data_IF_909362841030
#
_entry.id   IF_909362841030
#
_cell.length_a   1.000
_cell.length_b   1.000
_cell.length_c   1.000
_cell.angle_alpha   90.00
_cell.angle_beta   90.00
_cell.angle_gamma   90.00
#
_symmetry.space_group_name_H-M   'P 1'
#
loop_
_entity.id
_entity.type
_entity.pdbx_description
1 polymer ?
#
# COMPACT_ATOMS: atom_id res chain seq x y z
N UNK A 1 51.15 36.14 30.94
CA UNK A 1 49.88 37.07 30.57
C UNK A 1 49.73 36.68 29.51
N UNK A 2 50.17 35.77 28.40
CA UNK A 2 50.14 36.24 26.92
C UNK A 2 50.12 34.61 26.60
N UNK A 3 49.67 33.64 27.67
CA UNK A 3 49.76 32.11 26.95
C UNK A 3 48.02 31.82 27.07
N UNK A 4 47.67 32.66 28.10
CA UNK A 4 46.21 31.86 27.90
C UNK A 4 45.35 32.40 27.19
N UNK A 5 45.52 33.56 25.85
CA UNK A 5 44.26 34.02 24.81
C UNK A 5 44.79 33.08 23.86
N UNK A 6 45.88 32.13 23.63
CA UNK A 6 45.84 31.45 22.98
C UNK A 6 45.04 30.01 22.47
N UNK A 7 45.19 29.69 24.35
CA UNK A 7 44.26 28.29 24.34
C UNK A 7 42.58 28.35 24.28
N UNK A 8 42.13 29.50 24.52
CA UNK A 8 41.00 29.74 24.32
C UNK A 8 40.59 29.95 22.73
N UNK A 9 41.46 30.01 21.80
CA UNK A 9 41.46 30.32 20.58
C UNK A 9 41.09 28.68 20.18
N UNK A 10 42.34 27.69 20.39
CA UNK A 10 42.41 26.92 19.98
C UNK A 10 40.54 26.17 20.91
N UNK A 11 40.55 26.00 21.88
CA UNK A 11 39.71 25.27 21.97
C UNK A 11 38.07 25.51 21.49
N UNK A 12 37.66 26.86 21.06
CA UNK A 12 36.62 27.45 20.14
C UNK A 12 36.88 26.84 18.62
N UNK A 13 37.94 26.57 18.06
CA UNK A 13 38.49 26.10 16.84
C UNK A 13 37.94 24.25 16.98
N UNK A 14 38.23 23.46 17.70
CA UNK A 14 38.02 22.30 18.10
C UNK A 14 36.73 22.26 18.60
N UNK A 15 35.96 22.94 18.87
CA UNK A 15 34.47 22.64 19.46
C UNK A 15 33.78 22.76 18.36
N UNK A 16 33.95 23.59 17.21
CA UNK A 16 33.00 23.86 16.33
C UNK A 16 33.31 23.01 15.46
N UNK A 17 34.33 22.25 14.85
CA UNK A 17 34.77 20.98 14.28
C UNK A 17 33.92 19.68 14.72
N UNK A 18 33.69 19.32 15.87
CA UNK A 18 32.69 18.27 16.12
C UNK A 18 30.96 18.53 15.83
N UNK A 19 30.98 19.82 15.58
CA UNK A 19 29.55 20.37 14.62
C UNK A 19 29.65 19.88 13.22
N UNK A 20 30.42 19.64 12.79
CA UNK A 20 29.89 19.17 11.50
C UNK A 20 29.82 17.84 10.84
N UNK A 21 30.32 16.89 12.14
CA UNK A 21 30.79 15.01 11.94
C UNK A 21 28.94 14.28 12.08
N UNK A 22 28.28 15.63 12.54
CA UNK A 22 27.10 14.88 12.74
C UNK A 22 25.89 14.55 11.81
N UNK A 23 26.42 15.09 10.61
CA UNK A 23 25.56 14.77 9.58
C UNK A 23 24.88 12.95 9.48
N UNK A 24 23.96 12.82 10.12
CA UNK A 24 23.65 10.99 9.58
C UNK A 24 23.59 11.24 8.02
N UNK A 25 24.45 10.39 7.85
CA UNK A 25 24.97 9.66 6.67
C UNK A 25 23.37 9.78 6.13
N UNK A 26 22.63 10.13 4.94
CA UNK A 26 21.57 9.91 4.43
C UNK A 26 22.10 8.57 3.74
N UNK A 27 21.37 7.39 3.95
CA UNK A 27 21.22 5.69 3.45
C UNK A 27 21.59 5.77 2.14
N UNK A 28 22.26 5.77 1.07
CA UNK A 28 22.26 5.86 0.02
C UNK A 28 20.83 4.42 -0.37
N UNK A 29 19.79 4.82 -0.30
CA UNK A 29 18.89 3.44 -0.98
C UNK A 29 19.19 3.06 -2.30
N UNK A 30 20.55 2.32 -2.54
CA UNK A 30 20.83 1.75 -3.87
C UNK A 30 19.57 0.73 -3.94
N UNK A 31 19.75 0.44 -2.99
CA UNK A 31 17.92 -1.40 -3.24
C UNK A 31 16.68 -0.86 -3.67
N UNK A 32 16.54 -0.29 -4.28
CA UNK A 32 15.47 0.23 -4.86
C UNK A 32 14.51 -0.91 -4.51
N UNK A 33 13.82 -1.22 -4.42
CA UNK A 33 12.83 -2.65 -3.94
C UNK A 33 11.75 -3.22 -5.63
N UNK A 34 11.63 -4.29 -5.67
CA UNK A 34 11.51 -4.68 -7.09
C UNK A 34 10.43 -4.34 -7.16
N UNK A 35 10.33 -3.97 -8.06
CA UNK A 35 8.44 -3.74 -8.88
C UNK A 35 8.06 -4.50 -9.70
N UNK A 36 6.59 -4.55 -9.94
CA UNK A 36 5.97 -6.05 -10.93
C UNK A 36 4.74 -5.53 -10.83
N UNK A 37 4.43 -5.76 -12.65
CA UNK A 37 3.03 -5.75 -12.59
C UNK A 37 2.38 -7.38 -12.95
N UNK A 38 0.85 -7.33 -12.41
CA UNK A 38 0.22 -8.34 -12.18
C UNK A 38 -1.21 -8.01 -12.13
N UNK A 39 -2.10 -7.97 -13.49
CA UNK A 39 -3.21 -7.73 -13.37
C UNK A 39 -4.16 -8.84 -12.87
N UNK A 40 -5.31 -7.94 -12.77
CA UNK A 40 -6.27 -8.89 -11.87
C UNK A 40 -6.28 -9.41 -10.55
N UNK A 41 -5.27 -8.85 -10.06
CA UNK A 41 -5.45 -9.58 -8.19
C UNK A 41 -6.81 -8.63 -7.78
N UNK A 42 -7.09 -7.69 -8.00
CA UNK A 42 -8.11 -7.14 -7.29
C UNK A 42 -9.76 -7.15 -8.11
N UNK A 43 -10.53 -8.37 -7.28
CA UNK A 43 -11.93 -8.72 -7.67
C UNK A 43 -13.45 -7.80 -7.24
N UNK A 44 -13.80 -8.25 -7.93
CA UNK A 44 -15.14 -7.30 -7.23
C UNK A 44 -16.54 -7.93 -8.27
N UNK A 45 -16.99 -9.11 -6.93
CA UNK A 45 -17.97 -10.14 -6.98
C UNK A 45 -19.29 -9.49 -6.49
N UNK A 46 -19.95 -9.90 -7.15
CA UNK A 46 -20.43 -10.61 -8.38
C UNK A 46 -19.84 -9.46 -9.44
N UNK A 47 -19.54 -9.50 -10.78
CA UNK A 47 -19.10 -9.19 -11.89
C UNK A 47 -20.79 -8.74 -12.52
N UNK A 48 -21.30 -7.97 -12.55
CA UNK A 48 -22.50 -7.11 -13.56
C UNK A 48 -22.12 -5.38 -13.68
N UNK A 49 -22.69 -5.26 -14.94
CA UNK A 49 -22.95 -3.73 -15.53
C UNK A 49 -24.03 -3.24 -14.75
N UNK A 50 -25.16 -3.39 -14.36
CA UNK A 50 -26.42 -2.88 -13.35
C UNK A 50 -26.29 -4.16 -12.71
N UNK A 51 -26.25 -3.23 -11.15
CA UNK A 51 -26.81 -3.64 -9.73
C UNK A 51 -28.47 -2.78 -9.58
N UNK A 52 -28.43 -3.80 -8.37
CA UNK A 52 -30.03 -2.67 -7.89
C UNK A 52 -29.41 -2.01 -6.35
N UNK A 53 -29.58 -1.10 -6.10
CA UNK A 53 -29.61 -0.39 -4.69
C UNK A 53 -29.75 -1.84 -3.94
N UNK A 54 -29.01 -1.40 -2.63
CA UNK A 54 -28.56 -2.32 -1.74
C UNK A 54 -28.31 -3.81 -1.99
N UNK A 55 -28.06 -4.00 -2.90
CA UNK A 55 -26.84 -4.87 -4.26
C UNK A 55 -25.53 -4.75 -3.25
N UNK A 56 -25.04 -5.87 -2.43
CA UNK A 56 -23.42 -6.18 -2.28
C UNK A 56 -22.59 -6.42 -3.68
N UNK A 57 -21.55 -5.73 -3.34
CA UNK A 57 -20.09 -5.77 -3.95
C UNK A 57 -19.14 -6.87 -3.30
N UNK A 58 -19.01 -7.51 -3.50
CA UNK A 58 -17.24 -8.04 -2.23
C UNK A 58 -16.14 -7.68 -3.26
N UNK A 59 -14.83 -6.51 -2.18
CA UNK A 59 -14.00 -6.38 -2.72
C UNK A 59 -12.82 -7.48 -1.97
N UNK A 60 -12.32 -8.03 -2.91
CA UNK A 60 -11.16 -9.25 -2.76
C UNK A 60 -10.42 -9.51 -3.57
N UNK A 61 -8.64 -9.15 -2.45
CA UNK A 61 -7.18 -9.45 -3.05
C UNK A 61 -6.87 -10.71 -1.63
N UNK A 62 -6.64 -11.42 -2.43
CA UNK A 62 -5.51 -12.62 -2.18
C UNK A 62 -3.86 -12.53 -2.32
N UNK A 63 -3.04 -12.59 -1.23
CA UNK A 63 -1.86 -12.50 -1.67
C UNK A 63 -1.02 -13.73 -1.30
N UNK A 64 -0.54 -14.54 -1.77
CA UNK A 64 0.25 -16.06 -1.14
C UNK A 64 1.41 -15.49 -0.20
N UNK A 65 1.88 -15.99 0.91
CA UNK A 65 3.26 -14.82 1.47
C UNK A 65 4.08 -15.86 1.32
N UNK A 66 4.27 -16.84 0.42
CA UNK A 66 5.36 -17.42 -0.32
C UNK A 66 4.69 -17.85 -1.65
N UNK A 67 5.48 -16.48 -2.85
CA UNK A 67 4.87 -16.72 -3.97
C UNK A 67 6.31 -16.31 -4.87
N UNK A 68 6.27 -16.30 -6.49
CA UNK A 68 7.80 -16.25 -7.14
C UNK A 68 7.54 -15.13 -8.41
N UNK A 69 6.46 -13.51 -7.83
CA UNK A 69 6.26 -12.93 -8.24
C UNK A 69 7.24 -12.08 -8.57
N UNK A 70 8.67 -11.35 -7.52
CA UNK A 70 9.57 -10.77 -8.21
C UNK A 70 10.36 -12.04 -8.57
N UNK A 71 10.18 -12.73 -9.22
CA UNK A 71 11.26 -14.21 -10.13
C UNK A 71 12.14 -15.00 -9.68
N UNK A 72 12.26 -14.68 -8.22
CA UNK A 72 12.19 -15.74 -7.26
C UNK A 72 11.65 -16.04 -6.01
N UNK A 73 11.25 -17.37 -5.84
CA UNK A 73 10.24 -17.76 -4.80
C UNK A 73 10.89 -16.65 -3.53
N UNK A 74 9.67 -15.64 -2.98
CA UNK A 74 9.80 -14.69 -2.24
C UNK A 74 9.12 -15.43 -0.47
N UNK A 75 9.69 -15.69 0.35
CA UNK A 75 8.80 -15.35 1.74
C UNK A 75 8.48 -14.06 2.31
N UNK A 76 7.18 -13.12 1.66
CA UNK A 76 7.08 -11.86 2.31
C UNK A 76 7.53 -11.51 4.19
N UNK A 77 6.87 -12.49 4.66
CA UNK A 77 6.83 -12.75 5.95
C UNK A 77 8.57 -12.14 6.43
N UNK A 78 9.65 -12.68 5.27
CA UNK A 78 11.07 -12.08 5.85
C UNK A 78 11.60 -10.99 5.50
N UNK A 79 10.63 -10.69 4.55
CA UNK A 79 11.27 -9.63 3.67
C UNK A 79 10.92 -8.22 4.14
N UNK A 80 9.72 -8.22 4.92
CA UNK A 80 9.05 -7.13 5.39
C UNK A 80 9.05 -7.03 6.85
N UNK A 81 8.89 -5.59 7.25
CA UNK A 81 9.31 -5.00 8.82
C UNK A 81 7.98 -5.45 9.67
N UNK A 82 7.67 -6.32 9.54
CA UNK A 82 5.68 -6.90 10.29
C UNK A 82 5.16 -6.26 9.96
N UNK A 83 4.96 -4.84 9.50
CA UNK A 83 3.71 -4.13 9.12
C UNK A 83 3.12 -4.81 7.80
N UNK A 84 1.65 -5.03 8.54
CA UNK A 84 0.79 -5.32 7.25
C UNK A 84 1.00 -5.03 6.36
N UNK A 85 0.44 -5.14 4.75
CA UNK A 85 1.00 -4.76 3.47
C UNK A 85 -0.36 -4.17 2.88
N UNK A 86 -0.08 -2.78 2.21
CA UNK A 86 -1.24 -1.87 1.93
C UNK A 86 -1.49 -2.05 0.14
N UNK A 87 -3.13 -1.89 0.07
CA UNK A 87 -3.82 -1.52 -1.10
C UNK A 87 -4.04 -0.08 -1.31
N UNK A 88 -2.73 0.48 -1.83
CA UNK A 88 -3.32 1.89 -2.74
C UNK A 88 -4.44 1.46 -4.20
N UNK A 89 -5.56 1.79 -3.50
CA UNK A 89 -6.73 1.77 -4.04
C UNK A 89 -7.08 2.89 -5.03
N UNK A 90 -6.58 3.82 -6.00
CA UNK A 90 -7.04 4.96 -6.37
C UNK A 90 -8.65 4.96 -6.58
N UNK A 91 -9.39 4.35 -7.48
CA UNK A 91 -10.92 4.25 -7.26
C UNK A 91 -11.54 4.30 -5.83
N UNK A 92 -11.04 3.76 -4.39
CA UNK A 92 -11.72 3.22 -3.85
C UNK A 92 -12.61 4.35 -3.71
N UNK A 93 -12.58 5.87 -3.31
CA UNK A 93 -13.18 6.67 -3.15
C UNK A 93 -14.49 6.96 -3.93
N UNK A 94 -14.57 6.23 -5.30
CA UNK A 94 -15.64 6.01 -5.63
C UNK A 94 -16.55 5.40 -5.56
N UNK A 95 -16.32 4.06 -5.13
CA UNK A 95 -16.40 3.27 -4.33
C UNK A 95 -17.35 3.02 -2.92
N UNK A 96 -16.66 3.42 -2.26
CA UNK A 96 -16.84 3.93 -0.63
C UNK A 96 -17.82 5.38 -0.63
N UNK A 97 -17.82 6.17 -1.44
CA UNK A 97 -18.94 7.33 -1.37
C UNK A 97 -20.16 7.00 -1.19
N UNK A 98 -20.91 7.72 0.04
CA UNK A 98 -22.45 7.39 -0.25
C UNK A 98 -22.80 6.08 -0.44
N UNK A 99 -21.71 4.78 -0.05
CA UNK A 99 -22.04 3.51 0.22
C UNK A 99 -22.11 2.81 1.26
N UNK A 100 -22.20 2.02 2.10
CA UNK A 100 -21.87 1.12 3.35
C UNK A 100 -20.97 0.49 3.04
N UNK A 101 -19.67 0.00 3.73
CA UNK A 101 -18.81 -0.95 4.08
C UNK A 101 -18.63 -1.73 5.41
N UNK A 102 -18.65 -3.41 4.87
CA UNK A 102 -18.38 -3.71 6.03
C UNK A 102 -17.18 -4.60 5.41
N UNK A 103 -16.01 -4.48 6.86
CA UNK A 103 -14.96 -4.91 6.30
C UNK A 103 -14.90 -6.63 7.34
N UNK A 104 -14.63 -7.88 6.34
CA UNK A 104 -14.35 -9.09 6.77
C UNK A 104 -13.38 -9.46 7.01
N UNK A 105 -12.37 -8.82 6.24
CA UNK A 105 -10.80 -9.17 6.60
C UNK A 105 -10.15 -8.08 6.29
N UNK A 106 -9.02 -7.18 6.67
CA UNK A 106 -8.16 -6.60 6.64
C UNK A 106 -8.58 -4.93 7.15
N UNK A 107 -8.53 -4.06 7.03
CA UNK A 107 -9.28 -2.61 7.35
C UNK A 107 -8.81 -1.12 6.65
N UNK A 108 -9.10 -0.09 6.78
CA UNK A 108 -9.26 1.01 6.33
C UNK A 108 -7.97 1.59 6.92
N UNK A 109 -6.89 1.97 6.54
CA UNK A 109 -5.87 2.79 6.63
C UNK A 109 -5.67 4.25 7.16
N UNK A 110 -4.70 5.17 7.19
CA UNK A 110 -4.81 6.17 7.56
C UNK A 110 -5.48 7.39 6.27
N UNK A 111 -5.47 6.80 4.85
CA UNK A 111 -6.08 7.75 4.19
C UNK A 111 -7.00 6.87 3.58
N UNK A 112 -7.97 7.39 2.97
CA UNK A 112 -9.34 6.91 1.92
C UNK A 112 -8.97 6.16 1.35
N UNK A 113 -7.78 6.05 0.20
CA UNK A 113 -7.60 5.22 -0.60
C UNK A 113 -6.78 3.87 -0.07
N UNK A 114 -6.41 3.95 1.53
CA UNK A 114 -5.37 2.56 1.43
C UNK A 114 -6.34 1.88 2.55
N UNK A 115 -6.13 1.13 2.13
CA UNK A 115 -6.42 -0.20 2.61
C UNK A 115 -5.76 -1.41 3.26
N UNK A 116 -5.31 -1.57 4.46
CA UNK A 116 -4.13 -3.19 4.89
C UNK A 116 -5.08 -4.24 4.78
N UNK A 117 -4.01 -5.05 4.88
CA UNK A 117 -4.54 -6.81 4.45
C UNK A 117 -3.84 -6.70 5.37
N UNK A 118 -5.12 -8.41 6.11
CA UNK A 118 -4.74 -8.69 7.59
C UNK A 118 -3.90 -10.16 6.82
N UNK A 119 -2.82 -10.44 7.85
CA UNK A 119 -1.93 -11.38 7.72
C UNK A 119 -2.94 -13.35 8.02
N UNK A 120 -3.16 -13.95 7.19
CA UNK A 120 -4.01 -15.18 7.54
C UNK A 120 -2.96 -16.16 7.31
N UNK A 121 -2.54 -16.50 8.59
CA UNK A 121 -1.56 -17.32 8.87
C UNK A 121 -2.26 -18.97 8.70
N UNK A 122 -2.93 -19.18 8.92
CA UNK A 122 -3.82 -20.26 8.78
C UNK A 122 -4.00 -20.89 7.18
N UNK A 123 -4.20 -19.75 6.54
CA UNK A 123 -3.83 -20.07 4.91
C UNK A 123 -2.74 -19.94 4.06
N UNK A 124 -1.69 -19.01 4.76
CA UNK A 124 -0.58 -18.53 4.36
C UNK A 124 -0.32 -17.41 3.13
N UNK A 125 -1.85 -16.54 3.77
CA UNK A 125 -2.15 -15.13 2.55
C UNK A 125 -2.62 -14.28 3.72
N UNK A 126 -2.03 -13.26 2.66
CA UNK A 126 -2.69 -11.91 3.05
C UNK A 126 -3.87 -11.75 2.57
N UNK A 127 -4.93 -10.99 2.94
CA UNK A 127 -6.09 -11.04 2.62
C UNK A 127 -6.56 -9.98 2.54
N UNK A 128 -7.93 -9.28 2.08
CA UNK A 128 -8.46 -8.06 2.11
C UNK A 128 -9.50 -8.62 1.87
N UNK A 129 -10.98 -8.40 2.45
CA UNK A 129 -12.35 -8.61 2.14
C UNK A 129 -12.95 -7.88 2.73
N UNK A 130 -13.80 -7.00 1.95
CA UNK A 130 -15.31 -5.91 2.02
C UNK A 130 -15.70 -6.30 1.49
N UNK A 131 -17.30 -6.20 2.56
CA UNK A 131 -18.71 -5.81 1.29
C UNK A 131 -18.89 -4.79 1.47
N UNK A 132 -19.44 -4.36 0.36
CA UNK A 132 -19.64 -2.97 -0.42
C UNK A 132 -21.54 -2.63 -0.90
N UNK A 133 -22.57 -2.26 0.29
CA UNK A 133 -23.45 -2.03 -0.20
C UNK A 133 -23.94 -0.92 -1.18
N UNK A 134 -24.28 -1.33 -1.82
CA UNK A 134 -24.74 -0.12 -3.28
C UNK A 134 -25.95 0.62 -2.87
N UNK A 135 -25.52 1.81 -1.77
CA UNK A 135 -27.00 2.24 -1.28
C UNK A 135 -27.06 4.46 -2.26
N UNK A 136 -25.84 4.59 -3.18
CA UNK A 136 -25.57 5.48 -4.01
C UNK A 136 -26.31 5.06 -5.36
N UNK A 137 -27.33 5.38 -5.88
CA UNK A 137 -28.03 5.06 -7.37
C UNK A 137 -26.69 5.98 -8.02
N UNK A 138 -26.75 5.16 -9.09
CA UNK A 138 -26.51 6.27 -10.40
C UNK A 138 -25.36 5.32 -11.33
N UNK A 139 -24.82 6.36 -12.00
CA UNK A 139 -23.51 5.81 -12.60
C UNK A 139 -22.24 5.48 -12.11
N UNK A 140 -21.44 4.55 -12.52
CA UNK A 140 -20.50 4.50 -11.18
C UNK A 140 -19.03 4.58 -12.44
N UNK A 141 -18.15 5.34 -12.61
CA UNK A 141 -16.40 5.17 -13.39
C UNK A 141 -15.46 5.17 -12.52
N UNK A 142 -14.73 3.76 -12.66
CA UNK A 142 -13.65 3.14 -11.15
C UNK A 142 -12.90 3.69 -11.66
N UNK A 143 -11.65 4.55 -11.74
CA UNK A 143 -10.07 4.19 -12.12
C UNK A 143 -9.37 2.70 -11.67
N UNK A 144 -8.88 1.60 -11.94
CA UNK A 144 -8.22 0.67 -11.39
C UNK A 144 -6.96 0.84 -12.24
N UNK A 145 -5.89 1.43 -11.46
CA UNK A 145 -4.52 1.15 -11.62
C UNK A 145 -3.74 1.47 -10.19
N UNK A 146 -3.91 0.53 -9.54
CA UNK A 146 -3.69 -0.11 -7.99
C UNK A 146 -2.47 -0.86 -7.43
N UNK A 147 -1.81 -0.40 -6.49
CA UNK A 147 -0.67 -1.05 -6.32
C UNK A 147 -0.82 -1.75 -4.84
N UNK A 148 0.09 -2.50 -4.71
CA UNK A 148 0.42 -3.21 -3.19
C UNK A 148 1.55 -3.04 -3.00
N UNK A 149 2.22 -2.46 -1.69
CA UNK A 149 3.37 -1.89 -0.84
C UNK A 149 3.50 -2.84 -0.06
N UNK A 150 4.44 -3.62 0.06
CA UNK A 150 5.15 -4.38 1.02
C UNK A 150 6.70 -3.50 1.53
N UNK A 151 6.12 -2.80 2.60
CA UNK A 151 7.67 -2.22 3.10
C UNK A 151 8.52 -3.47 4.08
N UNK A 152 9.70 -3.02 3.19
CA UNK A 152 10.84 -3.67 4.01
C UNK A 152 11.18 -3.84 5.14
N UNK A 153 12.51 -4.10 5.64
CA UNK A 153 13.33 -4.30 6.64
C UNK A 153 14.11 -2.54 6.94
N UNK A 154 14.16 -2.53 5.44
CA UNK A 154 14.85 -1.38 6.00
C UNK A 154 14.20 -0.14 5.09
N UNK A 155 14.37 0.88 5.26
CA UNK A 155 13.00 2.25 4.76
C UNK A 155 13.90 2.32 3.24
N UNK A 156 14.67 1.66 2.63
CA UNK A 156 14.88 1.35 1.29
C UNK A 156 14.36 0.44 0.36
N UNK A 157 13.92 -0.81 1.36
CA UNK A 157 12.96 -1.73 0.69
C UNK A 157 11.85 -1.78 0.24
N UNK A 158 11.56 -1.40 -0.60
CA UNK A 158 9.79 -1.71 -0.85
C UNK A 158 9.72 -2.82 -1.83
N UNK A 159 8.72 -3.16 -1.88
CA UNK A 159 8.17 -4.49 -2.92
C UNK A 159 6.98 -3.61 -3.22
N UNK A 160 6.53 -3.40 -4.67
CA UNK A 160 5.62 -2.94 -4.98
C UNK A 160 5.35 -3.60 -5.99
N UNK A 161 4.00 -4.37 -6.34
CA UNK A 161 3.25 -5.04 -6.85
C UNK A 161 1.75 -4.10 -7.85
N UNK A 162 2.00 -3.37 -8.77
CA UNK A 162 1.09 -2.82 -9.43
C UNK A 162 0.01 -3.82 -10.09
N UNK A 163 -0.81 -3.43 -10.14
CA UNK A 163 -2.74 -4.47 -10.40
C UNK A 163 -3.55 -3.92 -10.87
N UNK A 164 -4.86 -4.41 -10.91
CA UNK A 164 -6.09 -3.22 -11.54
C UNK A 164 -7.28 -4.37 -11.16
N UNK A 165 -8.30 -4.18 -10.86
CA UNK A 165 -9.31 -5.02 -10.83
C UNK A 165 -9.85 -5.86 -12.05
N UNK A 166 -9.93 -7.13 -11.50
CA UNK A 166 -9.62 -8.64 -13.00
C UNK A 166 -10.32 -8.32 -14.47
N UNK A 167 -11.57 -7.60 -14.23
CA UNK A 167 -12.44 -7.04 -15.19
C UNK A 167 -12.81 -5.21 -16.09
N UNK A 168 -11.38 -4.82 -15.25
CA UNK A 168 -11.31 -3.75 -15.71
C UNK A 168 -10.78 -3.56 -17.66
N UNK A 169 -11.92 -2.91 -17.70
CA UNK A 169 -11.00 -2.65 -19.44
C UNK A 169 -10.07 -1.41 -19.41
N UNK A 170 -9.25 -1.33 -20.26
CA UNK A 170 -8.51 -0.11 -20.40
C UNK A 170 -8.15 0.55 -18.55
N UNK A 171 -7.87 -0.51 -17.42
CA UNK A 171 -7.75 0.04 -16.43
C UNK A 171 -9.03 0.96 -15.94
N UNK A 172 -10.46 0.70 -16.39
CA UNK A 172 -11.25 1.15 -15.76
C UNK A 172 -12.58 0.54 -15.38
N UNK A 173 -13.16 0.68 -14.85
CA UNK A 173 -14.89 -0.54 -14.45
C UNK A 173 -15.73 0.90 -14.89
N UNK A 174 -16.99 0.21 -15.07
CA UNK A 174 -18.24 0.76 -15.11
C UNK A 174 -19.10 0.03 -15.41
N UNK A 175 -20.40 0.52 -14.40
CA UNK A 175 -20.96 -0.42 -14.24
C UNK A 175 -22.69 0.89 -13.43
N UNK A 176 -23.60 0.57 -13.20
CA UNK A 176 -24.67 1.23 -13.25
C UNK A 176 -25.78 0.72 -12.01
N UNK A 177 -26.20 1.63 -10.68
CA UNK A 177 -26.45 1.28 -9.42
C UNK A 177 -28.54 1.80 -10.26
N UNK A 178 -29.25 1.41 -10.56
CA UNK A 178 -30.76 1.15 -10.46
C UNK A 178 -31.50 1.32 -9.08
N UNK A 179 -32.86 1.52 -9.00
CA UNK A 179 -33.44 1.28 -8.04
C UNK A 179 -34.02 -0.08 -7.89
#
# INVERSE_FOLDING_TARGET
FHNFKNSCRLFGIVSLCFLFVACPGEENCDDIGSSIRIDGLIKLIPEKKVYKKSDTITLKLTIPVVNNYFGNQLNINNVIDGNSPKLTMIGFKQLSKDNRLEFISGNQGEFDNWLILDNDESEGNYKLEILIILDRIGFYSIVSDDYIIFNGKSDCNEYLIATNIEWSEYGIIEFTVEE
#
